data_IF_186315071832
#
_entry.id   IF_186315071832
#
_cell.length_a   1.000
_cell.length_b   1.000
_cell.length_c   1.000
_cell.angle_alpha   90.00
_cell.angle_beta   90.00
_cell.angle_gamma   90.00
#
_symmetry.space_group_name_H-M   'P 1'
#
loop_
_entity.id
_entity.type
_entity.pdbx_description
1 polymer ?
#
# COMPACT_ATOMS: atom_id res chain seq x y z
N UNK A 1 6.79 -14.17 -22.56
CA UNK A 1 6.61 -15.86 -22.09
C UNK A 1 7.50 -15.30 -21.10
N UNK A 2 8.58 -14.95 -20.94
CA UNK A 2 9.75 -15.18 -19.82
C UNK A 2 9.34 -13.66 -18.46
N UNK A 3 9.23 -12.69 -19.34
CA UNK A 3 8.79 -11.68 -18.86
C UNK A 3 7.39 -11.46 -17.92
N UNK A 4 6.49 -12.39 -17.99
CA UNK A 4 5.47 -12.71 -17.47
C UNK A 4 5.78 -13.80 -16.50
N UNK A 5 6.28 -14.74 -16.53
CA UNK A 5 6.85 -15.63 -16.16
C UNK A 5 7.60 -15.03 -14.64
N UNK A 6 8.16 -14.12 -15.02
CA UNK A 6 9.24 -13.23 -13.95
C UNK A 6 8.86 -12.27 -13.10
N UNK A 7 7.67 -11.36 -13.42
CA UNK A 7 6.88 -10.67 -13.10
C UNK A 7 5.54 -11.53 -11.97
N UNK A 8 4.94 -12.88 -12.47
CA UNK A 8 4.03 -13.68 -11.55
C UNK A 8 5.13 -14.44 -10.55
N UNK A 9 6.42 -14.86 -10.72
CA UNK A 9 7.39 -15.40 -9.55
C UNK A 9 7.50 -14.01 -8.53
N UNK A 10 8.03 -12.66 -9.31
CA UNK A 10 8.26 -11.92 -8.12
C UNK A 10 7.00 -11.31 -7.86
N UNK A 11 5.88 -11.22 -8.08
CA UNK A 11 4.33 -10.98 -6.99
C UNK A 11 3.87 -11.84 -6.49
N UNK A 12 4.17 -13.39 -6.29
CA UNK A 12 4.01 -14.23 -5.89
C UNK A 12 5.07 -14.09 -3.92
N UNK A 13 6.36 -14.18 -4.39
CA UNK A 13 7.40 -13.96 -3.49
C UNK A 13 6.71 -12.53 -2.61
N UNK A 14 6.68 -11.32 -2.88
CA UNK A 14 6.06 -10.19 -2.49
C UNK A 14 4.60 -10.46 -1.54
N UNK A 15 3.80 -11.33 -2.14
CA UNK A 15 2.63 -11.73 -1.20
C UNK A 15 3.13 -12.62 -0.21
N UNK A 16 4.06 -13.51 -0.03
CA UNK A 16 4.36 -14.33 0.85
C UNK A 16 5.23 -13.74 1.78
N UNK A 17 5.55 -12.36 1.28
CA UNK A 17 6.39 -11.54 1.93
C UNK A 17 5.80 -10.57 2.79
N UNK A 18 4.51 -10.39 2.24
CA UNK A 18 3.44 -9.21 2.80
C UNK A 18 2.27 -10.00 3.90
N UNK A 19 2.06 -11.60 3.87
CA UNK A 19 1.30 -12.01 4.06
C UNK A 19 2.54 -13.01 5.80
N UNK A 20 3.33 -13.31 5.59
CA UNK A 20 4.29 -13.32 6.46
C UNK A 20 4.89 -12.18 7.63
N UNK A 21 4.76 -11.16 7.28
CA UNK A 21 5.07 -10.11 7.93
C UNK A 21 3.88 -10.09 8.59
N UNK A 22 2.20 -10.11 7.66
CA UNK A 22 1.30 -9.52 8.75
C UNK A 22 1.28 -10.60 9.87
N UNK A 23 1.24 -11.83 9.33
CA UNK A 23 1.33 -12.78 11.19
C UNK A 23 2.10 -12.77 11.74
N UNK A 24 3.67 -12.67 11.54
CA UNK A 24 4.70 -12.08 12.59
C UNK A 24 4.19 -10.48 13.07
N UNK A 25 3.74 -9.65 12.92
CA UNK A 25 3.23 -8.35 13.72
C UNK A 25 1.98 -8.77 14.53
N UNK A 26 0.99 -9.41 14.29
CA UNK A 26 -0.22 -9.92 14.97
C UNK A 26 0.30 -10.66 15.99
N UNK A 27 0.76 -11.86 15.65
CA UNK A 27 1.56 -12.86 16.79
C UNK A 27 2.29 -11.86 18.05
N UNK A 28 3.52 -10.87 17.43
CA UNK A 28 4.10 -10.53 18.47
C UNK A 28 2.89 -9.53 19.58
N UNK A 29 1.62 -9.14 18.56
CA UNK A 29 0.95 -8.23 19.78
C UNK A 29 0.13 -9.18 20.49
N UNK A 30 -0.41 -10.06 20.51
CA UNK A 30 -1.46 -10.91 20.99
C UNK A 30 -0.90 -12.26 21.81
N UNK A 31 0.57 -12.77 21.26
CA UNK A 31 0.87 -13.54 21.87
C UNK A 31 0.15 -15.18 21.90
N UNK A 32 -0.43 -14.95 20.72
CA UNK A 32 -1.66 -16.35 20.66
C UNK A 32 -1.39 -17.12 19.57
N UNK A 33 -0.34 -18.64 19.74
CA UNK A 33 0.06 -19.39 18.37
C UNK A 33 -1.40 -19.59 17.74
N UNK A 34 -2.55 -20.05 18.37
CA UNK A 34 -3.52 -20.48 17.56
C UNK A 34 -3.91 -19.40 16.32
N UNK A 35 -3.40 -18.40 16.45
CA UNK A 35 -4.13 -17.31 15.47
C UNK A 35 -3.20 -17.08 14.69
N UNK A 36 -1.66 -17.58 14.57
CA UNK A 36 -0.96 -17.45 13.58
C UNK A 36 -1.74 -19.30 13.31
N UNK A 37 -2.06 -20.35 12.78
CA UNK A 37 -2.34 -21.44 12.25
C UNK A 37 -3.68 -20.96 11.85
N UNK A 38 -4.53 -19.96 12.55
CA UNK A 38 -5.83 -19.87 11.67
C UNK A 38 -5.49 -18.65 10.65
N UNK A 39 -4.73 -17.80 10.86
CA UNK A 39 -4.29 -16.70 9.75
C UNK A 39 -3.30 -17.58 8.86
N UNK A 40 -2.53 -18.43 8.74
CA UNK A 40 -1.77 -19.22 8.00
C UNK A 40 -3.09 -19.91 7.10
N UNK A 41 -3.92 -20.41 7.66
CA UNK A 41 -4.84 -21.50 7.18
C UNK A 41 -5.39 -20.56 6.36
N UNK A 42 -6.56 -19.12 6.48
CA UNK A 42 -6.68 -17.80 5.93
C UNK A 42 -6.26 -17.93 4.46
N UNK A 43 -5.04 -17.58 4.50
CA UNK A 43 -3.86 -16.73 3.39
C UNK A 43 -3.53 -17.85 2.88
N UNK A 44 -3.33 -19.08 3.16
CA UNK A 44 -3.08 -20.38 2.25
C UNK A 44 -4.53 -20.97 1.65
N UNK A 45 -5.69 -21.04 2.05
CA UNK A 45 -6.62 -21.49 1.29
C UNK A 45 -7.68 -20.98 0.80
N UNK A 46 -7.56 -19.46 1.13
CA UNK A 46 -8.59 -18.54 0.60
C UNK A 46 -8.29 -18.90 -0.93
N UNK A 47 -9.11 -19.27 -2.18
CA UNK A 47 -8.37 -19.02 -3.58
C UNK A 47 -8.76 -18.04 -4.05
N UNK A 48 -9.26 -16.85 -3.71
CA UNK A 48 -9.32 -15.24 -4.11
C UNK A 48 -7.57 -14.65 -4.03
N UNK A 49 -6.86 -15.24 -3.00
CA UNK A 49 -5.72 -14.61 -2.58
C UNK A 49 -4.73 -15.07 -3.45
N UNK A 50 -4.43 -17.09 -3.35
CA UNK A 50 -4.03 -17.58 -4.97
C UNK A 50 -3.82 -17.05 -6.18
N UNK A 51 -5.27 -16.51 -6.48
CA UNK A 51 -5.72 -16.49 -8.38
C UNK A 51 -4.77 -15.05 -8.40
N UNK A 52 -5.39 -14.26 -6.97
CA UNK A 52 -5.01 -12.77 -7.10
C UNK A 52 -3.07 -12.66 -7.20
N UNK A 53 -2.63 -13.85 -6.45
CA UNK A 53 -1.26 -13.69 -6.57
C UNK A 53 -0.15 -13.90 -8.47
N UNK A 54 -0.96 -14.96 -8.63
CA UNK A 54 -0.98 -15.02 -10.15
C UNK A 54 -1.15 -13.76 -11.37
N UNK A 55 -1.99 -12.97 -10.68
CA UNK A 55 -2.81 -12.44 -11.69
C UNK A 55 -1.96 -11.07 -12.22
N UNK A 56 -1.53 -10.92 -13.45
CA UNK A 56 -0.82 -9.48 -13.89
C UNK A 56 -0.93 -7.92 -13.88
N UNK A 57 -2.32 -8.11 -12.64
CA UNK A 57 -2.51 -6.69 -12.41
C UNK A 57 -1.70 -6.01 -11.60
N UNK A 58 -1.50 -4.95 -12.01
CA UNK A 58 -1.31 -3.47 -11.31
C UNK A 58 -2.13 -3.32 -9.71
N UNK A 59 -2.85 -3.77 -9.30
CA UNK A 59 -3.99 -3.79 -8.44
C UNK A 59 -3.17 -4.68 -7.35
N UNK A 60 -2.49 -6.01 -7.63
CA UNK A 60 -2.28 -6.84 -6.75
C UNK A 60 -1.30 -6.11 -5.71
N UNK A 61 -0.28 -5.35 -6.36
CA UNK A 61 1.39 -5.14 -6.38
C UNK A 61 0.71 -3.41 -5.14
N UNK A 62 -0.53 -2.86 -5.54
CA UNK A 62 -0.94 -1.61 -4.82
C UNK A 62 -1.26 -2.39 -3.79
N UNK A 63 -2.26 -3.58 -3.37
CA UNK A 63 -2.49 -3.79 -2.46
C UNK A 63 -2.15 -4.12 -1.07
N UNK A 64 -0.70 -4.88 -2.03
CA UNK A 64 0.18 -5.05 -0.84
C UNK A 64 1.07 -4.26 -0.20
N UNK A 65 1.53 -3.23 -1.06
CA UNK A 65 1.89 -2.24 -0.39
C UNK A 65 1.22 -1.14 0.69
N UNK A 66 -0.40 -1.16 0.02
CA UNK A 66 -0.98 -0.78 0.96
C UNK A 66 -1.37 -1.76 2.64
N UNK A 67 -1.79 -2.89 2.14
CA UNK A 67 -1.70 -4.43 3.40
C UNK A 67 -0.32 -3.94 4.12
N UNK A 68 0.73 -3.51 4.00
CA UNK A 68 2.22 -3.33 4.56
C UNK A 68 1.92 -2.09 5.19
N UNK A 69 1.28 -1.04 4.59
CA UNK A 69 1.24 0.53 5.14
C UNK A 69 0.26 0.35 6.42
N UNK A 70 -0.82 -0.63 5.82
CA UNK A 70 -2.42 -0.29 7.44
C UNK A 70 -1.44 -1.06 8.86
N UNK A 71 -0.43 -1.48 8.47
CA UNK A 71 0.59 -1.97 9.67
C UNK A 71 1.26 -1.26 10.37
N UNK A 72 1.84 -0.56 9.59
CA UNK A 72 2.57 0.19 10.09
C UNK A 72 2.06 1.40 10.47
N UNK A 73 0.82 1.66 9.60
CA UNK A 73 0.23 2.97 10.52
C UNK A 73 -0.40 2.80 11.40
N UNK A 74 -1.38 1.51 12.18
CA UNK A 74 -1.74 1.00 13.08
C UNK A 74 -0.46 1.13 14.11
N UNK A 75 0.73 0.83 13.61
CA UNK A 75 1.58 1.04 15.21
C UNK A 75 2.12 2.23 15.24
N UNK A 76 2.08 3.48 14.16
CA UNK A 76 2.00 4.83 14.50
C UNK A 76 1.38 5.78 15.54
N UNK A 77 0.21 4.67 15.13
CA UNK A 77 -0.96 5.26 16.15
C UNK A 77 -1.32 4.58 17.43
N UNK A 78 -0.80 3.83 17.49
CA UNK A 78 -0.37 2.90 19.03
C UNK A 78 0.67 3.73 19.43
N UNK A 79 1.64 3.59 18.91
CA UNK A 79 3.30 4.04 19.71
C UNK A 79 3.98 5.08 18.79
N UNK A 80 3.51 6.11 18.61
CA UNK A 80 3.56 7.35 17.79
C UNK A 80 5.38 8.03 17.86
N UNK A 81 6.07 7.78 19.39
CA UNK A 81 6.63 8.01 19.98
C UNK A 81 7.97 7.10 19.40
N UNK A 82 7.59 5.86 19.71
CA UNK A 82 8.23 4.53 19.78
C UNK A 82 8.81 4.27 18.19
N UNK A 83 7.69 4.45 17.52
CA UNK A 83 7.52 4.37 16.18
C UNK A 83 8.83 5.76 15.26
N UNK A 84 8.85 6.89 15.39
CA UNK A 84 9.83 7.69 15.38
C UNK A 84 10.75 7.43 15.45
N UNK A 85 11.36 6.72 16.48
CA UNK A 85 12.91 6.26 17.09
C UNK A 85 13.41 5.10 15.90
N UNK A 86 12.43 4.60 15.36
CA UNK A 86 12.86 3.56 14.37
C UNK A 86 12.82 4.12 12.85
N UNK A 87 14.58 5.00 12.48
CA UNK A 87 14.07 5.16 10.79
C UNK A 87 13.39 4.22 9.94
N UNK A 88 13.93 3.08 10.33
CA UNK A 88 13.51 1.83 9.16
C UNK A 88 12.19 1.75 8.94
N UNK A 89 11.18 2.05 10.07
CA UNK A 89 9.78 1.93 10.00
C UNK A 89 9.25 3.22 9.07
N UNK A 90 10.12 4.57 9.48
CA UNK A 90 9.34 5.71 8.53
C UNK A 90 9.71 5.41 7.47
N UNK A 91 10.84 4.74 6.72
CA UNK A 91 11.40 4.44 5.59
C UNK A 91 10.24 3.69 4.79
N UNK A 92 10.02 2.76 5.87
CA UNK A 92 8.94 1.42 5.20
C UNK A 92 7.57 1.96 5.11
N UNK A 93 7.21 2.96 5.84
CA UNK A 93 5.87 3.30 5.27
C UNK A 93 5.73 4.42 3.83
N UNK A 94 6.90 5.48 4.23
CA UNK A 94 7.08 6.11 3.21
C UNK A 94 7.30 5.48 2.27
N UNK A 95 8.08 4.42 2.05
CA UNK A 95 7.97 3.66 0.39
C UNK A 95 6.86 2.76 0.49
N UNK A 96 6.41 1.99 1.43
CA UNK A 96 4.89 1.90 0.77
C UNK A 96 3.75 2.22 0.33
N UNK A 97 3.76 3.72 1.07
CA UNK A 97 2.69 4.73 0.59
C UNK A 97 2.95 4.80 -1.03
N UNK A 98 4.46 5.22 -1.25
CA UNK A 98 5.22 5.78 -2.77
C UNK A 98 5.19 4.41 -3.32
N UNK A 99 5.15 3.31 -3.02
CA UNK A 99 4.58 2.17 -4.63
C UNK A 99 3.23 2.01 -4.16
N UNK A 100 2.27 2.39 -3.87
CA UNK A 100 1.11 2.39 -3.65
C UNK A 100 0.13 3.40 -4.96
N UNK A 101 0.98 4.31 -4.12
CA UNK A 101 0.37 5.61 -5.09
C UNK A 101 1.34 5.91 -6.35
N UNK A 102 2.29 5.37 -6.56
CA UNK A 102 2.64 4.97 -7.98
C UNK A 102 1.99 4.05 -8.89
N UNK A 103 1.33 2.46 -8.23
CA UNK A 103 0.59 2.20 -8.94
C UNK A 103 -0.69 2.44 -9.24
N UNK A 104 -1.10 3.37 -8.57
CA UNK A 104 -3.01 4.13 -7.88
C UNK A 104 -2.84 5.37 -7.83
N UNK A 105 -3.03 6.89 -8.39
CA UNK A 105 -3.05 7.89 -8.05
C UNK A 105 -4.00 7.98 -7.18
N UNK A 106 -5.19 7.17 -7.10
CA UNK A 106 -6.20 7.36 -5.80
C UNK A 106 -5.85 6.85 -4.69
N UNK A 107 -4.53 6.75 -4.64
CA UNK A 107 -4.15 6.34 -3.11
C UNK A 107 -3.52 7.25 -2.38
N UNK A 108 -3.10 8.71 -2.98
CA UNK A 108 -2.93 9.89 -2.85
C UNK A 108 -3.56 11.13 -2.41
N UNK A 109 -4.78 10.46 -2.32
CA UNK A 109 -6.34 10.98 -1.88
C UNK A 109 -6.73 10.21 -0.43
N UNK A 110 -6.26 8.93 -0.75
CA UNK A 110 -6.45 8.28 1.13
C UNK A 110 -5.18 8.66 1.72
N UNK A 111 -4.41 8.51 1.40
CA UNK A 111 -3.23 9.31 2.44
C UNK A 111 -3.23 10.70 2.89
N UNK A 112 -4.09 11.44 2.13
CA UNK A 112 -4.28 12.94 2.10
C UNK A 112 -5.31 12.83 3.54
N UNK A 113 -6.67 12.18 3.52
CA UNK A 113 -8.00 11.88 4.44
C UNK A 113 -7.01 11.58 5.29
N UNK A 114 -6.16 10.27 5.28
CA UNK A 114 -5.71 9.93 6.61
C UNK A 114 -4.36 10.74 7.47
N UNK A 115 -4.04 11.98 6.66
CA UNK A 115 -3.81 13.24 7.19
C UNK A 115 -4.32 13.85 7.81
N UNK A 116 -5.61 14.13 7.60
CA UNK A 116 -6.55 15.51 7.68
C UNK A 116 -6.86 14.33 9.10
N UNK A 117 -7.56 13.59 9.11
CA UNK A 117 -7.73 12.83 10.34
C UNK A 117 -6.58 12.66 11.20
N UNK A 118 -5.64 12.47 11.66
CA UNK A 118 -4.18 12.37 12.19
C UNK A 118 -4.20 13.93 12.50
N UNK A 119 -3.98 14.90 11.66
CA UNK A 119 -4.19 16.45 12.30
C UNK A 119 -5.23 16.56 13.20
N UNK A 120 -6.22 16.08 13.33
CA UNK A 120 -7.64 16.49 13.93
C UNK A 120 -7.25 15.37 15.11
N UNK A 121 -7.62 14.22 14.96
CA UNK A 121 -7.49 13.46 16.39
C UNK A 121 -5.89 13.29 16.58
N UNK A 122 -5.08 12.95 16.40
CA UNK A 122 -3.36 12.68 16.94
C UNK A 122 -3.27 14.20 17.75
N UNK A 123 -2.99 14.08 18.96
CA UNK A 123 -2.86 15.19 20.26
C UNK A 123 -1.18 15.75 19.90
N UNK A 124 -0.57 14.52 20.01
CA UNK A 124 1.07 13.81 20.36
C UNK A 124 1.61 14.06 18.70
N UNK A 125 2.87 14.92 18.84
CA UNK A 125 3.99 15.08 17.86
C UNK A 125 3.26 15.37 16.38
N UNK A 126 1.98 16.12 16.21
CA UNK A 126 1.44 15.99 15.01
C UNK A 126 2.49 16.77 13.91
N UNK A 127 3.24 17.74 14.60
CA UNK A 127 4.33 18.33 13.21
C UNK A 127 4.82 17.18 12.71
N UNK A 128 5.49 16.10 13.23
CA UNK A 128 6.65 14.65 12.48
C UNK A 128 5.41 14.35 11.81
N UNK A 129 4.15 13.90 12.23
CA UNK A 129 3.80 13.10 11.25
C UNK A 129 2.79 13.62 10.01
N UNK A 130 2.17 15.17 10.34
CA UNK A 130 2.31 15.90 8.90
C UNK A 130 3.40 16.21 8.15
N UNK A 131 5.00 16.14 8.48
CA UNK A 131 6.09 16.10 7.93
C UNK A 131 6.19 14.51 7.02
N UNK A 132 5.96 13.79 7.92
CA UNK A 132 6.39 12.84 6.79
C UNK A 132 5.42 12.61 6.25
N UNK A 133 3.91 12.73 6.07
CA UNK A 133 3.34 12.86 5.19
C UNK A 133 2.87 13.31 4.19
N UNK A 134 2.93 14.74 4.44
CA UNK A 134 3.36 15.56 3.29
C UNK A 134 4.95 16.02 2.67
N UNK A 135 6.19 15.43 3.32
CA UNK A 135 6.90 14.39 2.68
C UNK A 135 7.17 13.78 1.75
N UNK A 136 6.11 12.34 2.10
CA UNK A 136 6.06 11.20 0.91
C UNK A 136 5.23 11.91 0.00
N UNK A 137 3.91 12.63 0.08
CA UNK A 137 3.09 12.73 -1.16
C UNK A 137 4.04 13.83 -2.28
N UNK A 138 5.09 15.01 -1.53
CA UNK A 138 5.84 15.73 -2.19
C UNK A 138 6.72 14.46 -3.46
N UNK A 139 7.50 13.66 -2.54
CA UNK A 139 8.45 12.88 -2.99
C UNK A 139 7.48 12.06 -3.95
N UNK A 140 6.31 11.25 -3.83
CA UNK A 140 5.69 10.42 -4.68
C UNK A 140 5.25 11.38 -6.15
N UNK A 141 4.79 12.62 -6.14
CA UNK A 141 4.52 13.54 -6.90
C UNK A 141 5.70 14.15 -7.71
N UNK A 142 6.95 14.44 -7.06
CA UNK A 142 8.46 14.25 -7.98
C UNK A 142 8.45 13.10 -8.70
N UNK A 143 8.32 11.83 -8.10
CA UNK A 143 8.78 10.49 -8.42
C UNK A 143 7.42 10.06 -10.06
N UNK A 144 6.44 10.49 -9.70
CA UNK A 144 5.67 10.58 -10.72
C UNK A 144 6.08 11.21 -12.12
N UNK A 145 6.05 12.39 -11.81
CA UNK A 145 6.61 13.33 -12.68
C UNK A 145 7.74 13.03 -13.58
N UNK A 146 8.91 12.96 -12.60
CA UNK A 146 10.15 12.19 -13.37
C UNK A 146 9.93 10.99 -14.60
N UNK A 147 9.49 10.07 -13.91
CA UNK A 147 8.72 8.72 -14.48
C UNK A 147 8.31 8.79 -15.71
N UNK A 148 7.17 10.33 -15.46
CA UNK A 148 6.52 10.48 -17.00
C UNK A 148 7.30 11.47 -17.84
N UNK A 149 8.34 12.13 -17.52
CA UNK A 149 9.52 12.57 -18.18
C UNK A 149 10.46 11.87 -18.76
N UNK A 150 11.11 10.97 -17.97
CA UNK A 150 12.03 9.76 -18.33
C UNK A 150 12.01 9.34 -19.10
N UNK A 151 10.35 8.77 -19.12
CA UNK A 151 9.84 7.26 -20.03
C UNK A 151 8.96 7.53 -21.19
N UNK A 152 8.98 9.31 -21.68
CA UNK A 152 8.14 9.68 -22.10
C UNK A 152 6.48 8.91 -22.47
N UNK A 153 6.43 8.74 -21.11
CA UNK A 153 4.80 8.15 -20.85
C UNK A 153 3.63 8.66 -21.24
N UNK A 154 3.28 8.39 -22.46
CA UNK A 154 1.70 9.34 -22.77
C UNK A 154 0.84 9.54 -21.54
N UNK A 155 0.02 10.90 -21.21
CA UNK A 155 -0.47 10.87 -19.72
C UNK A 155 -1.65 9.98 -20.31
N UNK A 156 -2.27 8.94 -19.50
CA UNK A 156 -3.23 8.38 -19.91
C UNK A 156 -4.53 8.86 -20.25
N UNK A 157 -5.68 8.79 -21.23
CA UNK A 157 -6.29 9.62 -21.72
C UNK A 157 -7.45 9.58 -20.54
N UNK A 158 -8.08 10.77 -20.79
CA UNK A 158 -9.34 11.16 -19.89
C UNK A 158 -10.34 10.36 -19.93
N UNK A 159 -10.95 9.16 -20.88
CA UNK A 159 -11.85 8.60 -21.53
C UNK A 159 -11.50 7.34 -20.16
N UNK A 160 -10.31 6.46 -19.87
CA UNK A 160 -10.01 5.16 -18.83
C UNK A 160 -10.57 5.84 -17.70
N UNK A 161 -10.56 7.60 -17.43
CA UNK A 161 -11.37 7.92 -15.59
C UNK A 161 -13.06 8.22 -16.08
N UNK A 162 -13.27 8.05 -17.37
CA UNK A 162 -14.56 8.05 -17.56
C UNK A 162 -15.40 7.31 -18.09
N UNK A 163 -14.59 5.73 -18.41
CA UNK A 163 -14.79 4.29 -18.90
C UNK A 163 -16.05 3.92 -17.59
N UNK A 164 -16.00 3.97 -16.19
CA UNK A 164 -16.54 3.42 -15.34
C UNK A 164 -18.04 4.10 -15.26
N UNK A 165 -17.63 5.19 -15.05
CA UNK A 165 -19.27 6.53 -15.50
C UNK A 165 -20.16 6.43 -16.59
N UNK A 166 -19.89 6.16 -17.82
CA UNK A 166 -20.63 6.22 -19.10
C UNK A 166 -20.74 4.93 -19.41
N UNK A 167 -20.18 3.59 -19.15
CA UNK A 167 -20.57 2.43 -18.78
C UNK A 167 -22.20 2.23 -17.93
N UNK A 168 -22.07 2.80 -16.98
CA UNK A 168 -23.48 3.39 -15.65
C UNK A 168 -24.61 4.01 -16.51
N UNK A 169 -24.30 5.54 -17.35
CA UNK A 169 -25.17 6.06 -17.91
C UNK A 169 -25.57 5.13 -18.92
N UNK A 170 -24.95 4.14 -19.80
CA UNK A 170 -25.17 3.33 -21.23
C UNK A 170 -25.95 2.14 -20.67
N UNK A 171 -26.10 1.88 -19.02
CA UNK A 171 -27.07 0.64 -18.88
C UNK A 171 -28.14 1.16 -18.42
N UNK A 172 -28.95 2.54 -18.66
CA UNK A 172 -30.17 3.32 -18.31
C UNK A 172 -30.95 3.23 -19.56
#
# INVERSE_FOLDING_TARGET
EKAVFLHSCFQMTLCAAAFSYSLDFWYRRLNRKWLLGVGFCFYAFLPTIALFSVSTTKDVVCSLALFIAFHLLYELYENTEGFFRKKEKIAALSCSLIVGALYRKNVIYAVFLYLVLCAVFCKKQKRKIISLFAGTILLTMLLSVGMETLLHAEKGSAVEALCVPLQQIARV
#
